data_IF_883911523993
#
_entry.id   IF_883911523993
#
_cell.length_a   1.000
_cell.length_b   1.000
_cell.length_c   1.000
_cell.angle_alpha   90.00
_cell.angle_beta   90.00
_cell.angle_gamma   90.00
#
_symmetry.space_group_name_H-M   'P 1'
#
loop_
_entity.id
_entity.type
_entity.pdbx_description
1 polymer ?
#
# COMPACT_ATOMS: atom_id res chain seq x y z
N UNK A 1 13.42 -6.83 -47.43
CA UNK A 1 12.27 -6.17 -46.86
C UNK A 1 12.50 -5.59 -45.35
N UNK A 2 12.46 -4.29 -44.75
CA UNK A 2 13.08 -3.93 -43.81
C UNK A 2 11.52 -4.58 -42.47
N UNK A 3 12.78 -4.88 -41.80
CA UNK A 3 12.23 -5.15 -40.01
C UNK A 3 11.67 -4.17 -39.86
N UNK A 4 10.29 -3.48 -39.79
CA UNK A 4 9.88 -2.71 -38.73
C UNK A 4 9.69 -2.47 -37.83
N UNK A 5 9.84 -3.11 -36.73
CA UNK A 5 10.31 -3.03 -35.35
C UNK A 5 11.65 -2.19 -35.20
N UNK A 6 13.05 -2.90 -35.70
CA UNK A 6 14.36 -2.19 -35.89
C UNK A 6 13.89 -1.28 -36.48
N UNK A 7 13.51 -1.02 -37.22
CA UNK A 7 13.40 0.45 -38.27
C UNK A 7 12.78 1.65 -37.05
N UNK A 8 12.02 1.29 -36.74
CA UNK A 8 11.27 2.17 -35.72
C UNK A 8 11.81 2.71 -34.70
N UNK A 9 13.02 1.50 -34.25
CA UNK A 9 13.74 1.56 -33.18
C UNK A 9 15.11 2.56 -33.28
N UNK A 10 15.36 2.03 -34.24
CA UNK A 10 16.56 3.06 -34.71
C UNK A 10 16.17 4.30 -35.17
N UNK A 11 15.31 4.84 -35.86
CA UNK A 11 15.16 5.81 -36.16
C UNK A 11 14.44 7.09 -34.80
N UNK A 12 14.14 6.17 -33.87
CA UNK A 12 13.88 7.34 -32.68
C UNK A 12 15.13 7.37 -31.75
N UNK A 13 15.90 6.86 -31.59
CA UNK A 13 16.85 6.39 -30.72
C UNK A 13 18.31 7.05 -31.46
N UNK A 14 18.56 6.64 -32.82
CA UNK A 14 19.96 6.93 -33.36
C UNK A 14 20.89 8.38 -33.62
N UNK A 15 19.82 9.24 -32.70
CA UNK A 15 20.06 10.57 -32.79
C UNK A 15 20.67 10.96 -30.63
N UNK A 16 20.29 10.29 -29.55
CA UNK A 16 20.02 10.08 -28.57
C UNK A 16 21.27 8.96 -28.08
N UNK A 17 21.98 8.39 -28.65
CA UNK A 17 22.71 7.19 -28.51
C UNK A 17 23.65 6.75 -29.93
N UNK A 18 25.06 6.11 -28.69
CA UNK A 18 25.92 5.82 -29.92
C UNK A 18 25.44 4.52 -30.61
N UNK A 19 25.78 4.68 -31.87
CA UNK A 19 25.03 3.64 -32.86
C UNK A 19 25.56 2.21 -32.66
N UNK A 20 26.89 2.03 -32.04
CA UNK A 20 27.08 0.52 -31.97
C UNK A 20 26.53 0.19 -31.13
N UNK A 21 26.24 0.71 -29.94
CA UNK A 21 25.24 0.32 -28.94
C UNK A 21 23.72 0.35 -29.00
N UNK A 22 23.20 0.66 -30.18
CA UNK A 22 22.14 0.41 -30.43
C UNK A 22 22.18 -0.98 -31.01
N UNK A 23 23.47 -0.91 -32.20
CA UNK A 23 23.34 -2.49 -32.88
C UNK A 23 23.36 -3.61 -31.76
N UNK A 24 24.04 -3.53 -30.78
CA UNK A 24 24.78 -4.59 -29.84
C UNK A 24 23.12 -4.69 -28.73
N UNK A 25 22.35 -3.71 -28.68
CA UNK A 25 20.82 -4.02 -28.13
C UNK A 25 19.87 -4.93 -28.44
N UNK A 26 19.98 -4.54 -30.29
CA UNK A 26 19.29 -4.81 -30.93
C UNK A 26 19.71 -6.40 -31.11
N UNK A 27 20.80 -6.57 -31.44
CA UNK A 27 21.46 -8.01 -31.75
C UNK A 27 20.83 -9.01 -30.40
N UNK A 28 20.97 -8.44 -29.42
CA UNK A 28 20.51 -9.07 -27.90
C UNK A 28 19.38 -9.35 -27.70
N UNK A 29 18.83 -8.66 -28.61
CA UNK A 29 16.95 -9.04 -28.43
C UNK A 29 16.51 -9.72 -29.36
N UNK A 30 17.78 -10.31 -30.18
CA UNK A 30 17.22 -12.10 -30.84
C UNK A 30 16.99 -11.48 -32.74
N UNK A 31 17.61 -10.36 -32.75
CA UNK A 31 17.14 -9.94 -34.46
C UNK A 31 18.74 -10.02 -35.16
N UNK A 32 18.22 -10.36 -36.45
CA UNK A 32 19.27 -10.76 -37.07
C UNK A 32 20.48 -9.49 -37.98
N UNK A 33 21.61 -9.60 -38.11
CA UNK A 33 22.17 -8.58 -38.36
C UNK A 33 21.90 -7.71 -39.42
N UNK A 34 21.48 -8.89 -40.49
CA UNK A 34 20.91 -8.72 -41.83
C UNK A 34 19.50 -7.03 -41.80
N UNK A 35 18.79 -7.40 -40.28
CA UNK A 35 17.74 -6.63 -40.51
C UNK A 35 18.41 -5.27 -39.82
N UNK A 36 19.14 -5.16 -39.25
CA UNK A 36 20.16 -3.90 -38.60
C UNK A 36 20.20 -3.33 -39.88
N UNK A 37 21.52 -3.97 -41.01
CA UNK A 37 21.99 -3.47 -42.04
C UNK A 37 20.98 -2.67 -43.15
N UNK A 38 20.30 -3.85 -43.31
CA UNK A 38 18.69 -3.52 -44.01
C UNK A 38 18.00 -1.75 -43.37
N UNK A 39 18.01 -2.05 -42.22
CA UNK A 39 17.34 -0.41 -41.79
C UNK A 39 18.86 1.14 -41.39
N UNK A 40 19.47 0.29 -41.67
CA UNK A 40 20.05 1.56 -41.31
C UNK A 40 20.90 2.17 -42.92
N UNK A 41 20.62 1.02 -43.59
CA UNK A 41 20.81 1.57 -45.26
C UNK A 41 19.46 2.63 -45.42
N UNK A 42 18.32 2.15 -45.00
CA UNK A 42 16.90 3.26 -45.11
C UNK A 42 17.27 4.31 -44.69
N UNK A 43 17.52 4.44 -43.03
CA UNK A 43 17.93 5.84 -42.90
C UNK A 43 19.22 6.18 -43.38
N UNK A 44 19.74 5.64 -44.30
CA UNK A 44 20.97 6.89 -44.53
C UNK A 44 22.03 6.68 -43.58
N UNK A 45 22.57 5.48 -42.57
CA UNK A 45 23.51 5.54 -41.68
C UNK A 45 24.47 4.52 -42.05
N UNK A 46 24.73 4.05 -42.98
CA UNK A 46 25.58 2.87 -43.31
C UNK A 46 26.86 3.54 -43.50
N UNK A 47 26.99 4.57 -43.23
CA UNK A 47 28.96 5.29 -43.04
C UNK A 47 28.95 5.79 -42.00
N UNK A 48 28.09 5.88 -40.81
CA UNK A 48 28.50 7.03 -39.65
C UNK A 48 29.43 6.46 -38.61
N UNK A 49 30.25 5.87 -38.88
CA UNK A 49 31.46 5.18 -38.41
C UNK A 49 32.51 5.76 -37.57
N UNK A 50 32.50 7.16 -37.65
CA UNK A 50 33.20 8.15 -37.13
C UNK A 50 32.64 8.50 -36.23
N UNK A 51 33.33 8.46 -34.78
CA UNK A 51 32.92 8.65 -33.51
C UNK A 51 32.49 9.68 -32.75
N UNK A 52 31.41 10.19 -32.71
CA UNK A 52 31.46 11.66 -32.24
C UNK A 52 32.32 12.17 -30.91
N UNK A 53 33.39 12.61 -31.10
CA UNK A 53 34.48 13.06 -30.25
C UNK A 53 33.74 13.96 -28.47
N UNK A 54 33.48 12.89 -27.99
CA UNK A 54 33.31 13.17 -26.50
C UNK A 54 33.82 14.33 -26.22
N UNK A 55 33.45 15.72 -26.08
CA UNK A 55 34.40 16.66 -25.43
C UNK A 55 34.57 16.78 -24.11
N UNK A 56 35.78 15.96 -23.89
CA UNK A 56 36.39 15.71 -22.63
C UNK A 56 37.05 17.21 -22.00
N UNK A 57 36.59 18.29 -21.67
CA UNK A 57 37.32 19.45 -21.05
C UNK A 57 37.86 19.29 -19.76
N UNK A 58 39.76 18.78 -20.09
CA UNK A 58 40.21 18.83 -19.22
C UNK A 58 41.00 19.99 -19.33
N UNK A 59 41.25 21.12 -18.46
CA UNK A 59 41.68 22.39 -18.88
C UNK A 59 43.12 22.31 -19.03
N UNK A 60 44.18 22.13 -20.39
CA UNK A 60 45.24 22.10 -20.35
C UNK A 60 45.65 23.81 -20.51
N UNK A 61 46.84 24.35 -20.11
CA UNK A 61 47.51 25.63 -19.94
C UNK A 61 47.90 25.88 -21.80
N UNK A 62 47.31 27.33 -21.48
CA UNK A 62 48.21 28.04 -22.94
C UNK A 62 49.08 29.05 -22.23
N UNK A 63 49.91 29.35 -23.62
CA UNK A 63 50.70 30.46 -24.07
C UNK A 63 50.84 30.75 -24.96
N UNK A 64 50.67 32.50 -24.83
CA UNK A 64 50.37 32.87 -26.45
C UNK A 64 51.57 33.21 -27.35
N UNK A 65 50.95 33.23 -28.32
CA UNK A 65 51.72 34.16 -29.74
C UNK A 65 51.18 33.77 -30.79
N UNK A 66 50.32 34.95 -31.21
CA UNK A 66 50.86 35.98 -32.34
C UNK A 66 51.04 34.74 -33.91
N UNK A 67 50.03 34.51 -34.58
CA UNK A 67 50.69 36.30 -35.97
C UNK A 67 49.24 36.40 -36.73
N UNK A 68 49.78 37.46 -37.74
CA UNK A 68 48.48 38.44 -38.34
C UNK A 68 47.91 37.80 -39.65
N UNK A 69 46.98 39.09 -39.97
CA UNK A 69 46.68 39.00 -41.75
C UNK A 69 45.65 37.93 -42.07
N UNK A 70 44.43 38.37 -43.30
CA UNK A 70 44.80 39.61 -43.39
C UNK A 70 42.87 39.88 -44.46
N UNK A 71 42.19 40.51 -44.78
CA UNK A 71 41.22 41.02 -45.98
C UNK A 71 40.74 39.77 -46.83
N UNK A 72 39.09 40.28 -47.15
CA UNK A 72 39.01 40.98 -48.35
C UNK A 72 37.44 41.15 -48.34
N UNK A 73 37.23 42.14 -48.58
CA UNK A 73 35.82 42.88 -48.69
C UNK A 73 34.65 41.77 -49.39
N UNK A 74 33.69 42.21 -49.77
CA UNK A 74 32.44 42.34 -50.76
C UNK A 74 31.14 42.60 -50.58
N UNK A 75 30.54 43.94 -49.95
CA UNK A 75 29.16 44.10 -50.50
C UNK A 75 28.35 43.43 -50.88
N UNK A 76 26.75 43.75 -50.03
CA UNK A 76 25.83 44.45 -51.21
C UNK A 76 24.36 43.93 -50.59
N UNK A 77 23.72 44.81 -50.07
CA UNK A 77 21.94 44.51 -50.16
C UNK A 77 20.98 43.70 -49.27
N UNK A 78 21.40 44.61 -48.05
CA UNK A 78 19.77 45.08 -48.18
C UNK A 78 18.45 44.57 -47.92
N UNK A 79 18.26 43.60 -47.10
CA UNK A 79 16.68 43.07 -46.83
C UNK A 79 16.44 42.93 -45.30
N UNK A 80 15.85 43.92 -44.43
CA UNK A 80 15.23 43.50 -43.31
C UNK A 80 14.83 42.28 -43.02
N UNK A 81 14.89 41.73 -42.36
CA UNK A 81 14.52 40.21 -41.50
C UNK A 81 14.02 40.75 -40.16
N UNK A 82 13.07 41.26 -39.78
CA UNK A 82 12.28 41.32 -38.32
C UNK A 82 13.18 39.67 -37.78
N UNK A 83 14.22 40.60 -36.94
CA UNK A 83 14.76 39.72 -35.54
C UNK A 83 14.21 39.19 -34.69
N UNK A 84 13.05 38.89 -34.63
CA UNK A 84 12.53 37.74 -33.54
C UNK A 84 13.63 37.23 -32.81
N UNK A 85 14.33 37.69 -31.61
CA UNK A 85 15.37 36.97 -31.40
C UNK A 85 14.25 35.52 -30.04
N UNK A 86 13.88 34.74 -30.75
CA UNK A 86 13.29 34.02 -30.03
C UNK A 86 15.29 33.56 -29.24
N UNK A 87 14.91 33.81 -27.99
CA UNK A 87 15.65 33.43 -27.21
C UNK A 87 15.48 31.38 -27.04
N UNK A 88 15.99 30.76 -27.62
CA UNK A 88 16.33 29.38 -27.68
C UNK A 88 17.00 29.80 -26.07
N UNK A 89 16.00 29.52 -25.25
CA UNK A 89 16.14 29.31 -23.96
C UNK A 89 16.95 27.26 -24.00
N UNK A 90 18.26 27.91 -24.02
CA UNK A 90 19.38 26.22 -24.19
C UNK A 90 18.66 25.39 -22.78
N UNK A 91 17.57 24.65 -23.43
CA UNK A 91 17.03 23.50 -22.16
C UNK A 91 17.73 22.61 -22.19
N UNK A 92 18.85 22.91 -21.22
CA UNK A 92 20.12 22.21 -20.68
C UNK A 92 19.50 20.79 -20.99
N UNK A 93 20.34 20.11 -21.48
CA UNK A 93 19.90 18.30 -21.55
C UNK A 93 20.09 18.28 -20.56
N UNK A 94 19.19 18.06 -19.27
CA UNK A 94 19.14 17.20 -17.99
C UNK A 94 19.45 15.48 -19.13
N UNK A 95 20.74 15.09 -19.13
CA UNK A 95 20.44 13.73 -19.06
C UNK A 95 20.24 13.17 -18.19
N UNK A 96 18.77 11.95 -18.17
CA UNK A 96 18.47 11.58 -17.72
C UNK A 96 19.07 10.91 -16.75
N UNK A 97 19.40 11.29 -15.39
CA UNK A 97 19.99 10.65 -14.17
C UNK A 97 19.61 9.21 -14.35
N UNK A 98 20.57 8.43 -14.79
CA UNK A 98 20.30 6.87 -15.05
C UNK A 98 20.65 6.22 -13.68
N UNK A 99 19.34 6.51 -13.26
CA UNK A 99 19.16 6.36 -11.67
C UNK A 99 19.74 4.67 -11.30
N UNK A 100 20.92 4.76 -10.83
CA UNK A 100 21.35 3.33 -10.47
C UNK A 100 20.20 2.47 -9.77
N UNK A 101 19.95 0.95 -10.80
CA UNK A 101 18.66 0.53 -10.70
C UNK A 101 19.08 -0.36 -9.19
N UNK A 102 18.44 -0.29 -8.24
CA UNK A 102 18.64 -0.66 -6.46
C UNK A 102 18.05 -1.84 -6.88
N UNK A 103 18.67 -3.13 -7.15
CA UNK A 103 18.06 -4.70 -6.58
C UNK A 103 17.62 -4.97 -5.83
N UNK A 104 17.85 -3.93 -4.62
CA UNK A 104 17.47 -4.83 -3.61
C UNK A 104 15.94 -4.66 -2.80
N UNK A 105 15.32 -3.55 -3.83
CA UNK A 105 14.21 -2.82 -3.49
C UNK A 105 13.07 -4.14 -4.65
N UNK A 106 13.72 -5.03 -4.96
CA UNK A 106 12.84 -6.51 -5.88
C UNK A 106 12.58 -7.18 -5.52
N UNK A 107 13.59 -7.21 -4.06
CA UNK A 107 13.24 -8.84 -3.35
C UNK A 107 11.67 -8.43 -2.73
N UNK A 108 11.65 -7.18 -1.79
CA UNK A 108 10.41 -7.27 -1.24
C UNK A 108 9.15 -7.15 -1.39
N UNK A 109 8.97 -6.69 -2.77
CA UNK A 109 7.84 -6.98 -3.39
C UNK A 109 7.35 -8.90 -3.21
N UNK A 110 8.24 -9.52 -4.12
CA UNK A 110 7.65 -10.94 -4.11
C UNK A 110 7.75 -11.10 -2.57
N UNK A 111 8.40 -11.14 -1.41
CA UNK A 111 8.30 -11.66 -0.25
C UNK A 111 6.81 -11.25 0.23
N UNK A 112 6.56 -9.77 0.17
CA UNK A 112 5.72 -9.46 0.49
C UNK A 112 4.00 -10.26 0.03
N UNK A 113 4.41 -10.55 -1.50
CA UNK A 113 3.47 -11.53 -2.01
C UNK A 113 3.20 -12.76 -1.64
N UNK A 114 4.29 -13.42 -1.03
CA UNK A 114 4.49 -14.67 -0.44
C UNK A 114 3.80 -15.10 1.02
N UNK A 115 4.16 -13.46 1.65
CA UNK A 115 3.46 -13.53 2.93
C UNK A 115 2.01 -13.67 2.83
N UNK A 116 1.18 -12.90 1.78
CA UNK A 116 -0.05 -13.10 1.58
C UNK A 116 -0.63 -14.69 1.23
N UNK A 117 0.46 -14.94 0.72
CA UNK A 117 -0.42 -16.49 0.47
C UNK A 117 -0.05 -17.20 1.46
N UNK A 118 0.91 -16.61 2.57
CA UNK A 118 0.63 -17.42 3.81
C UNK A 118 -0.27 -17.41 4.50
N UNK A 119 -0.70 -16.32 4.70
CA UNK A 119 -2.12 -15.29 5.01
C UNK A 119 -3.59 -16.30 4.65
N UNK A 120 -3.41 -16.61 3.50
CA UNK A 120 -4.87 -17.19 2.70
C UNK A 120 -4.43 -18.96 2.88
N UNK A 121 -2.91 -19.49 3.32
CA UNK A 121 -3.59 -20.48 3.67
C UNK A 121 -3.50 -20.70 5.53
N UNK A 122 -3.33 -19.85 6.03
CA UNK A 122 -3.34 -19.67 7.72
C UNK A 122 -4.74 -19.34 7.97
N UNK A 123 -5.58 -18.55 6.89
CA UNK A 123 -7.05 -17.85 6.93
C UNK A 123 -8.04 -19.63 6.83
N UNK A 124 -7.42 -20.17 5.56
CA UNK A 124 -8.11 -21.45 5.41
C UNK A 124 -8.09 -22.56 6.20
N UNK A 125 -7.04 -22.57 6.69
CA UNK A 125 -6.24 -23.36 7.74
C UNK A 125 -7.30 -23.70 9.22
N UNK A 126 -7.64 -22.03 9.49
CA UNK A 126 -8.30 -21.13 10.61
C UNK A 126 -9.70 -21.73 10.37
N UNK A 127 -10.71 -21.24 9.32
CA UNK A 127 -11.55 -22.18 9.09
C UNK A 127 -11.82 -23.53 9.42
N UNK A 128 -10.90 -24.13 8.83
CA UNK A 128 -10.97 -25.73 8.53
C UNK A 128 -11.18 -25.97 10.08
N UNK A 129 -10.00 -25.89 11.01
CA UNK A 129 -9.70 -26.16 12.24
C UNK A 129 -10.96 -25.67 12.90
N UNK A 130 -11.86 -24.34 12.91
CA UNK A 130 -13.21 -23.85 13.49
C UNK A 130 -14.35 -24.95 13.29
N UNK A 131 -14.18 -25.65 12.11
CA UNK A 131 -15.63 -26.55 11.49
C UNK A 131 -15.44 -27.81 11.93
N UNK A 132 -13.87 -28.63 12.17
CA UNK A 132 -14.04 -29.55 12.61
C UNK A 132 -13.41 -30.04 13.46
N UNK A 133 -12.87 -29.10 14.65
CA UNK A 133 -12.82 -28.81 16.00
C UNK A 133 -13.63 -28.40 17.10
N UNK A 134 -14.87 -28.43 16.36
CA UNK A 134 -16.05 -27.65 17.43
C UNK A 134 -16.51 -27.54 18.59
N UNK A 135 -15.66 -26.12 18.56
CA UNK A 135 -16.03 -25.91 20.29
C UNK A 135 -15.30 -26.53 21.57
N UNK A 136 -14.98 -27.56 20.89
CA UNK A 136 -14.16 -28.33 22.24
C UNK A 136 -12.37 -28.19 22.50
N UNK A 137 -11.88 -27.07 21.29
CA UNK A 137 -10.22 -27.02 21.49
C UNK A 137 -10.37 -25.50 22.14
N UNK A 138 -11.84 -24.69 21.92
CA UNK A 138 -11.92 -23.81 22.57
C UNK A 138 -11.99 -23.21 24.03
N UNK A 139 -12.04 -24.37 25.10
CA UNK A 139 -12.58 -23.91 26.32
C UNK A 139 -11.15 -23.72 27.10
N UNK A 140 -10.12 -23.76 26.68
CA UNK A 140 -9.02 -23.66 27.32
C UNK A 140 -8.49 -22.47 27.49
N UNK A 141 -7.67 -21.66 28.61
CA UNK A 141 -7.45 -20.60 29.04
C UNK A 141 -5.57 -20.99 28.05
N UNK A 142 -5.48 -21.61 28.02
CA UNK A 142 -4.12 -22.11 26.70
C UNK A 142 -4.19 -21.38 25.52
N UNK A 143 -5.31 -21.87 25.20
CA UNK A 143 -5.86 -21.28 23.46
C UNK A 143 -6.30 -20.38 23.19
N UNK A 144 -6.36 -19.39 24.36
CA UNK A 144 -6.60 -18.08 24.37
C UNK A 144 -4.94 -17.37 23.83
N UNK A 145 -3.81 -17.99 24.78
CA UNK A 145 -2.48 -17.31 24.97
C UNK A 145 -1.79 -17.56 23.00
N UNK A 146 -2.11 -19.08 22.50
CA UNK A 146 -1.98 -19.52 21.51
C UNK A 146 -2.41 -18.34 20.08
N UNK A 147 -3.95 -17.77 20.62
CA UNK A 147 -4.71 -16.76 19.54
C UNK A 147 -3.88 -15.83 19.79
N UNK A 148 -3.72 -15.36 20.46
CA UNK A 148 -2.92 -13.86 20.78
C UNK A 148 -1.69 -14.10 20.06
N UNK A 149 -0.97 -14.84 20.56
CA UNK A 149 0.32 -14.93 19.71
C UNK A 149 0.21 -15.11 18.32
N UNK A 150 -0.32 -15.57 17.86
CA UNK A 150 -1.14 -16.10 16.06
C UNK A 150 -1.58 -14.74 15.64
N UNK A 151 -2.43 -13.83 16.30
CA UNK A 151 -2.94 -13.23 15.88
C UNK A 151 -1.76 -11.74 15.98
N UNK A 152 -0.71 -11.63 16.83
CA UNK A 152 0.33 -10.85 16.81
C UNK A 152 1.25 -11.01 15.60
N UNK A 153 1.54 -12.15 15.04
CA UNK A 153 2.55 -12.53 14.33
C UNK A 153 1.16 -12.11 12.84
N UNK A 154 0.55 -12.28 12.72
CA UNK A 154 -0.84 -12.06 11.54
C UNK A 154 -0.68 -10.23 11.66
N UNK A 155 -0.42 -9.58 12.62
CA UNK A 155 0.03 -8.12 12.76
C UNK A 155 0.85 -7.69 12.32
N UNK A 156 2.54 -8.24 12.28
CA UNK A 156 3.57 -8.12 11.98
C UNK A 156 3.64 -8.67 10.60
N UNK A 157 2.92 -9.54 10.20
CA UNK A 157 3.21 -9.82 8.32
C UNK A 157 2.64 -8.90 8.12
N UNK A 158 0.73 -8.60 8.33
CA UNK A 158 0.01 -7.65 7.30
C UNK A 158 1.14 -6.18 6.77
N UNK A 159 2.13 -5.34 7.76
CA UNK A 159 2.93 -4.66 7.98
C UNK A 159 3.92 -4.66 6.39
N UNK A 160 4.18 -5.90 6.42
CA UNK A 160 4.94 -6.31 5.08
C UNK A 160 4.19 -6.37 4.38
N UNK A 161 3.62 -7.02 4.23
CA UNK A 161 2.54 -7.25 3.15
C UNK A 161 2.29 -5.23 2.29
N UNK A 162 1.62 -4.32 3.76
CA UNK A 162 1.36 -3.36 3.02
C UNK A 162 2.80 -2.93 2.62
N UNK A 163 3.88 -2.92 3.03
CA UNK A 163 4.85 -2.07 2.05
C UNK A 163 5.44 -2.72 0.68
N UNK A 164 5.01 -3.91 0.69
CA UNK A 164 4.63 -4.34 -1.04
C UNK A 164 4.07 -3.30 -1.90
N UNK A 165 2.87 -3.10 -1.30
CA UNK A 165 2.13 -2.18 -2.27
C UNK A 165 2.53 -0.42 -1.71
N UNK A 166 3.31 0.05 -0.68
CA UNK A 166 4.35 1.01 -1.31
C UNK A 166 5.34 0.92 -1.54
N UNK A 167 5.91 0.59 -2.30
CA UNK A 167 7.16 -0.14 -3.48
C UNK A 167 6.27 -0.69 -4.58
N UNK A 168 5.18 -1.03 -4.81
CA UNK A 168 4.59 -1.33 -6.00
C UNK A 168 4.29 -0.05 -6.10
N UNK A 169 3.39 1.21 -5.51
CA UNK A 169 2.53 2.75 -5.79
C UNK A 169 3.87 3.36 -6.11
N UNK A 170 5.24 3.19 -5.58
CA UNK A 170 6.52 4.03 -6.26
C UNK A 170 6.79 3.37 -7.69
N UNK A 171 6.59 2.21 -8.09
CA UNK A 171 7.28 1.77 -9.07
C UNK A 171 5.86 1.97 -10.30
N UNK A 172 4.54 1.67 -9.84
CA UNK A 172 3.56 2.18 -10.58
C UNK A 172 3.83 4.00 -10.95
N UNK A 173 4.24 4.54 -10.54
CA UNK A 173 4.29 6.19 -9.95
C UNK A 173 2.49 6.52 -9.83
N UNK A 174 2.14 5.57 -8.79
CA UNK A 174 0.88 5.85 -7.82
C UNK A 174 1.27 6.56 -6.94
N UNK A 175 1.37 8.02 -6.13
CA UNK A 175 1.58 8.37 -5.20
C UNK A 175 0.49 8.39 -4.19
N UNK A 176 -0.65 8.00 -4.92
CA UNK A 176 -1.73 7.58 -3.97
C UNK A 176 -2.04 6.36 -3.46
N UNK A 177 -1.21 5.42 -3.69
CA UNK A 177 -1.18 3.83 -3.56
C UNK A 177 0.50 4.09 -2.13
N UNK A 178 0.89 4.63 -2.63
CA UNK A 178 2.22 4.75 -1.88
C UNK A 178 1.90 5.42 -0.80
N UNK A 179 1.05 6.39 -0.59
CA UNK A 179 0.60 7.30 0.37
C UNK A 179 -0.19 6.69 1.08
N UNK A 180 -1.39 5.67 0.81
CA UNK A 180 -2.59 5.38 1.29
C UNK A 180 -2.17 4.05 2.35
N UNK A 181 -1.14 3.17 1.70
CA UNK A 181 -0.42 2.03 1.75
C UNK A 181 0.26 2.51 3.34
N UNK A 182 1.41 3.79 3.39
CA UNK A 182 1.64 4.09 4.44
C UNK A 182 1.12 4.73 5.62
N UNK A 183 -0.25 4.77 5.13
CA UNK A 183 -1.16 5.53 6.48
C UNK A 183 -1.47 4.55 6.86
N UNK A 184 -1.89 3.45 6.38
CA UNK A 184 -2.36 2.41 6.73
C UNK A 184 -1.59 1.57 7.52
N UNK A 185 -0.11 1.32 7.34
CA UNK A 185 0.90 0.98 8.68
C UNK A 185 0.52 1.88 9.78
N UNK A 186 0.34 2.88 9.59
CA UNK A 186 1.00 3.87 10.70
C UNK A 186 -0.73 3.46 11.30
N UNK A 187 -1.70 3.21 11.03
CA UNK A 187 -3.12 3.37 11.67
C UNK A 187 -3.29 1.87 12.35
N UNK A 188 -2.34 0.87 11.51
CA UNK A 188 -2.20 -0.46 12.35
C UNK A 188 -1.30 -0.58 13.38
N UNK A 189 -0.33 0.28 13.47
CA UNK A 189 0.51 0.52 14.34
C UNK A 189 -0.18 1.55 15.65
N UNK A 190 -0.89 2.14 15.17
CA UNK A 190 -1.99 3.11 16.37
C UNK A 190 -2.93 2.35 17.03
N UNK A 191 -3.69 1.32 16.17
CA UNK A 191 -4.79 0.25 16.33
C UNK A 191 -3.59 -0.87 17.45
N UNK A 192 -3.02 -1.40 17.40
CA UNK A 192 -2.00 -2.01 18.23
C UNK A 192 -2.02 -1.52 19.55
N UNK A 193 -1.28 -0.35 19.48
CA UNK A 193 -1.27 0.50 20.84
C UNK A 193 -2.04 0.85 21.54
N UNK A 194 -3.56 1.02 20.59
CA UNK A 194 -5.16 1.26 21.74
C UNK A 194 -5.50 -0.42 22.15
N UNK A 195 -4.98 -1.01 21.26
CA UNK A 195 -5.28 -2.56 21.81
C UNK A 195 -4.57 -2.99 22.96
N UNK A 196 -3.20 -2.83 23.31
CA UNK A 196 -2.47 -3.26 24.17
C UNK A 196 -2.69 -2.13 25.48
N UNK A 197 -2.99 -0.84 25.12
CA UNK A 197 -3.24 -0.16 26.40
C UNK A 197 -4.55 -0.29 26.91
N UNK A 198 -5.62 -0.92 26.08
CA UNK A 198 -7.46 -1.35 26.60
C UNK A 198 -6.60 -2.36 27.55
N UNK A 199 -5.67 -3.56 27.38
CA UNK A 199 -5.83 -4.37 28.15
C UNK A 199 -4.93 -4.26 29.37
N UNK A 200 -3.77 -2.96 29.39
CA UNK A 200 -3.06 -3.07 30.27
C UNK A 200 -3.83 -2.28 31.22
N UNK A 201 -4.79 -1.29 30.96
CA UNK A 201 -5.65 -0.53 31.65
C UNK A 201 -6.45 -1.03 32.28
N UNK A 202 -7.03 -2.01 31.30
CA UNK A 202 -7.99 -3.20 31.79
C UNK A 202 -7.93 -4.01 33.02
N UNK A 203 -6.57 -4.47 32.78
CA UNK A 203 -5.58 -5.32 33.87
C UNK A 203 -5.53 -3.84 35.04
N UNK A 204 -5.49 -2.97 35.07
CA UNK A 204 -5.47 -2.07 36.43
C UNK A 204 -6.51 -2.19 36.85
N UNK A 205 -7.61 -1.64 36.37
CA UNK A 205 -8.79 -1.88 36.52
C UNK A 205 -9.39 -2.78 37.54
N UNK A 206 -9.10 -4.13 37.05
CA UNK A 206 -9.29 -5.45 37.81
C UNK A 206 -8.61 -5.32 39.15
N UNK A 207 -7.22 -5.08 39.09
CA UNK A 207 -6.42 -5.16 40.03
C UNK A 207 -6.54 -4.58 41.50
N UNK A 208 -6.98 -2.87 40.68
CA UNK A 208 -7.20 -1.92 41.78
C UNK A 208 -8.51 -2.91 42.32
N UNK A 209 -9.77 -2.99 41.58
CA UNK A 209 -10.90 -3.62 42.07
C UNK A 209 -10.97 -4.96 42.87
N UNK A 210 -9.89 -5.67 42.79
CA UNK A 210 -9.71 -6.48 43.82
C UNK A 210 -8.99 -6.28 44.94
N UNK A 211 -8.10 -5.64 45.27
CA UNK A 211 -7.35 -4.90 45.91
C UNK A 211 -8.90 -4.07 47.06
N UNK A 212 -8.98 -2.94 46.31
CA UNK A 212 -10.66 -2.74 47.23
C UNK A 212 -10.88 -3.76 48.12
N UNK A 213 -11.35 -5.16 47.29
CA UNK A 213 -12.55 -5.89 48.39
C UNK A 213 -11.46 -6.84 48.99
N UNK A 214 -10.81 -6.98 49.21
CA UNK A 214 -9.31 -7.87 49.94
C UNK A 214 -9.47 -7.02 50.95
N UNK A 215 -9.35 -5.61 51.04
CA UNK A 215 -8.98 -4.35 51.85
C UNK A 215 -10.77 -4.62 53.30
N UNK A 216 -11.44 -4.52 52.58
CA UNK A 216 -12.77 -5.50 53.55
C UNK A 216 -12.31 -6.67 54.26
N UNK A 217 -11.49 -6.72 55.19
CA UNK A 217 -11.69 -7.65 56.21
C UNK A 217 -12.66 -7.27 56.90
N UNK A 218 -13.85 -7.69 56.13
CA UNK A 218 -15.11 -7.99 57.32
C UNK A 218 -14.35 -8.55 58.61
N UNK A 219 -13.88 -8.36 59.82
CA UNK A 219 -13.73 -8.80 60.88
C UNK A 219 -14.73 -9.41 61.59
N UNK A 220 -15.64 -10.85 61.13
CA UNK A 220 -16.39 -12.07 61.75
C UNK A 220 -16.85 -11.62 63.31
N UNK A 221 -16.02 -11.16 63.81
CA UNK A 221 -16.19 -10.67 65.34
C UNK A 221 -17.20 -10.07 66.02
N UNK A 222 -17.45 -9.19 64.88
CA UNK A 222 -18.32 -7.75 65.16
C UNK A 222 -19.76 -7.55 65.09
N UNK A 223 -20.49 -8.81 64.06
CA UNK A 223 -21.53 -8.61 63.17
C UNK A 223 -22.66 -8.99 64.18
N UNK A 224 -23.08 -7.93 65.41
CA UNK A 224 -24.20 -7.54 65.77
C UNK A 224 -25.08 -7.40 64.39
N UNK A 225 -26.26 -8.41 64.35
CA UNK A 225 -27.73 -8.50 63.43
C UNK A 225 -28.53 -7.04 63.81
N UNK A 226 -28.28 -6.22 64.93
CA UNK A 226 -29.18 -5.16 65.55
C UNK A 226 -29.02 -3.83 64.56
N UNK A 227 -27.71 -3.66 63.58
CA UNK A 227 -28.62 -2.23 62.81
C UNK A 227 -27.90 -2.25 61.44
N UNK A 228 -28.73 -3.09 60.77
CA UNK A 228 -28.04 -3.63 59.05
C UNK A 228 -29.47 -2.58 58.45
N UNK A 229 -30.39 -1.90 58.97
CA UNK A 229 -30.87 -0.59 58.63
C UNK A 229 -30.51 0.44 58.09
N UNK A 230 -29.01 1.08 58.36
CA UNK A 230 -28.37 1.60 57.97
C UNK A 230 -26.91 1.97 56.96
N UNK A 231 -26.46 1.14 57.39
CA UNK A 231 -25.39 0.17 56.50
C UNK A 231 -25.31 -0.45 55.33
N UNK A 232 -26.77 -0.73 54.80
CA UNK A 232 -26.84 -1.06 53.64
C UNK A 232 -26.81 0.11 52.66
N UNK A 233 -26.74 1.14 52.47
CA UNK A 233 -26.88 2.60 51.90
C UNK A 233 -25.59 2.85 51.62
N UNK A 234 -24.12 2.58 52.25
CA UNK A 234 -22.85 3.06 52.09
C UNK A 234 -22.02 2.41 51.40
N UNK A 235 -22.20 0.82 51.44
CA UNK A 235 -21.48 -0.20 50.39
C UNK A 235 -21.71 -0.20 48.91
N UNK A 236 -22.68 0.67 48.53
CA UNK A 236 -23.15 0.54 47.25
C UNK A 236 -22.48 2.09 46.36
N UNK A 237 -22.27 3.45 47.17
CA UNK A 237 -21.55 4.53 46.54
C UNK A 237 -20.11 4.01 46.28
N UNK A 238 -18.97 3.40 46.84
CA UNK A 238 -18.18 3.01 46.40
C UNK A 238 -18.07 2.62 44.79
N UNK A 239 -19.02 1.41 44.78
CA UNK A 239 -19.24 0.61 43.62
C UNK A 239 -19.94 1.22 42.37
N UNK A 240 -20.62 2.31 43.12
CA UNK A 240 -20.96 3.23 41.38
C UNK A 240 -20.04 4.20 40.94
N UNK A 241 -18.65 4.46 41.10
CA UNK A 241 -17.60 5.35 41.14
C UNK A 241 -16.87 4.35 39.98
N UNK A 242 -16.73 2.88 40.79
CA UNK A 242 -15.63 2.31 40.16
C UNK A 242 -16.97 2.09 38.65
N UNK A 243 -18.08 1.74 38.54
CA UNK A 243 -18.75 1.33 37.55
C UNK A 243 -18.86 2.21 36.70
N UNK A 244 -19.40 4.02 36.89
CA UNK A 244 -19.25 5.09 36.63
C UNK A 244 -18.06 5.09 35.91
N UNK A 245 -16.47 5.12 36.21
CA UNK A 245 -15.56 5.06 35.60
C UNK A 245 -15.14 3.75 34.32
N UNK A 246 -15.68 2.97 34.63
CA UNK A 246 -15.53 1.70 33.77
C UNK A 246 -16.27 2.23 32.40
N UNK A 247 -17.50 2.47 32.57
CA UNK A 247 -18.73 2.88 31.56
C UNK A 247 -17.96 4.25 30.61
N UNK A 248 -17.44 4.98 31.80
CA UNK A 248 -16.98 6.25 30.88
C UNK A 248 -15.46 5.66 30.26
N UNK A 249 -15.17 4.89 30.47
CA UNK A 249 -13.26 4.37 29.71
C UNK A 249 -14.15 3.56 28.61
N UNK A 250 -14.78 2.68 28.85
CA UNK A 250 -15.22 2.18 27.46
C UNK A 250 -16.00 3.28 26.30
N UNK A 251 -16.86 3.95 26.70
CA UNK A 251 -17.63 4.99 25.66
C UNK A 251 -15.94 6.19 25.09
N UNK A 252 -15.04 5.91 25.95
CA UNK A 252 -14.09 6.89 25.38
C UNK A 252 -13.10 6.26 24.61
N UNK A 253 -13.10 4.40 24.50
CA UNK A 253 -12.29 3.90 23.59
C UNK A 253 -13.28 3.50 22.62
N UNK A 254 -14.58 3.23 22.73
CA UNK A 254 -15.48 3.20 21.57
C UNK A 254 -15.70 4.69 20.93
N UNK A 255 -15.71 5.52 21.25
CA UNK A 255 -14.86 6.77 20.17
C UNK A 255 -14.27 7.06 19.59
N UNK A 256 -13.12 6.32 20.44
CA UNK A 256 -11.60 6.49 19.87
C UNK A 256 -11.43 5.60 18.65
N UNK A 257 -11.89 4.39 19.03
CA UNK A 257 -12.12 3.47 17.85
C UNK A 257 -13.61 3.97 16.37
N UNK A 258 -13.96 4.16 16.69
CA UNK A 258 -15.01 4.83 15.63
C UNK A 258 -14.44 6.21 14.67
N UNK A 259 -13.69 6.76 15.51
CA UNK A 259 -12.61 7.73 14.60
C UNK A 259 -11.83 7.17 13.63
N UNK A 260 -11.36 6.23 14.68
CA UNK A 260 -10.45 5.11 14.01
C UNK A 260 -10.77 4.21 12.81
N UNK A 261 -12.27 3.86 12.79
CA UNK A 261 -12.52 2.80 11.89
C UNK A 261 -13.25 3.97 10.81
N UNK A 262 -13.47 5.37 10.62
CA UNK A 262 -13.55 6.11 9.84
C UNK A 262 -12.41 6.14 8.96
N UNK A 263 -11.53 6.71 9.87
CA UNK A 263 -10.06 6.73 8.94
C UNK A 263 -9.62 5.82 8.22
N UNK A 264 -9.80 4.43 8.90
CA UNK A 264 -9.47 3.52 8.03
C UNK A 264 -10.30 3.28 6.85
N UNK A 265 -11.64 3.87 6.95
CA UNK A 265 -12.47 3.54 5.45
C UNK A 265 -12.45 4.55 4.54
N UNK A 266 -11.51 5.97 4.88
CA UNK A 266 -11.18 7.06 3.96
C UNK A 266 -9.78 6.46 3.67
N UNK A 267 -9.21 5.76 4.48
CA UNK A 267 -7.67 5.43 3.94
C UNK A 267 -7.96 4.24 2.96
N UNK A 268 -8.60 3.14 3.37
CA UNK A 268 -9.46 2.03 2.17
C UNK A 268 -9.72 2.53 1.26
N UNK A 269 -10.66 3.57 1.10
CA UNK A 269 -11.35 3.85 -0.56
C UNK A 269 -10.22 4.59 -0.89
N UNK A 270 -9.20 5.42 -0.61
CA UNK A 270 -7.84 6.20 -0.97
C UNK A 270 -6.72 4.98 -1.70
N UNK A 271 -6.69 3.63 -1.10
CA UNK A 271 -5.84 2.66 -1.58
C UNK A 271 -5.76 1.95 -2.60
N UNK A 272 -7.83 1.78 -2.73
CA UNK A 272 -8.46 1.06 -3.84
C UNK A 272 -8.38 1.55 -5.14
N UNK A 273 -8.74 3.02 -5.00
CA UNK A 273 -8.24 4.31 -5.95
C UNK A 273 -6.68 4.12 -6.43
N UNK A 274 -6.12 3.96 -5.05
CA UNK A 274 -4.30 3.98 -5.69
C UNK A 274 -4.01 2.38 -6.37
N UNK A 275 -4.87 2.05 -5.93
CA UNK A 275 -4.73 0.43 -6.81
C UNK A 275 -4.80 0.68 -8.15
N UNK A 276 -6.00 0.59 -8.64
CA UNK A 276 -6.87 0.98 -10.02
C UNK A 276 -5.84 2.02 -10.72
N UNK A 277 -5.54 3.21 -10.41
CA UNK A 277 -4.42 3.62 -11.18
C UNK A 277 -3.24 3.16 -11.21
N UNK A 278 -2.68 2.05 -10.05
CA UNK A 278 -1.49 1.64 -10.74
C UNK A 278 -1.72 0.42 -11.75
N UNK A 279 -3.11 -0.03 -11.84
CA UNK A 279 -3.40 -0.88 -12.85
C UNK A 279 -2.87 -0.60 -14.34
N UNK A 280 -2.65 0.61 -14.56
CA UNK A 280 -2.17 0.53 -15.48
C UNK A 280 -0.76 -0.32 -16.35
N UNK A 281 0.22 0.17 -14.97
CA UNK A 281 1.70 -1.19 -15.18
C UNK A 281 1.09 -2.38 -14.56
N UNK A 282 0.47 -2.24 -13.51
CA UNK A 282 0.43 -3.97 -13.23
C UNK A 282 -0.94 -4.45 -13.59
N UNK A 283 -0.98 -5.17 -13.59
CA UNK A 283 -1.80 -6.53 -14.44
C UNK A 283 -2.62 -6.77 -12.49
N UNK A 284 -3.50 -7.49 -12.87
CA UNK A 284 -4.59 -7.19 -11.60
C UNK A 284 -4.99 -6.07 -11.04
N UNK A 285 -3.71 -5.42 -10.66
CA UNK A 285 -3.89 -4.66 -9.51
C UNK A 285 -5.52 -3.50 -9.81
N UNK A 286 -5.59 -3.41 -11.72
CA UNK A 286 -6.91 -2.49 -11.61
C UNK A 286 -8.20 -3.17 -11.43
N UNK A 287 -8.35 -4.52 -11.45
CA UNK A 287 -9.33 -5.53 -10.86
C UNK A 287 -9.16 -5.36 -9.52
N UNK A 288 -8.34 -5.80 -8.84
CA UNK A 288 -8.74 -6.06 -7.37
C UNK A 288 -8.85 -4.09 -6.94
N UNK A 289 -8.46 -3.21 -7.05
CA UNK A 289 -8.92 -1.87 -6.84
C UNK A 289 -10.19 -1.90 -6.94
N UNK A 290 -10.95 -1.98 -8.15
CA UNK A 290 -12.38 -2.56 -8.72
C UNK A 290 -13.51 -3.22 -7.37
N UNK A 291 -12.84 -4.19 -7.45
CA UNK A 291 -13.61 -4.93 -6.30
C UNK A 291 -13.67 -4.60 -4.89
N UNK A 292 -12.17 -3.97 -4.36
CA UNK A 292 -12.24 -3.20 -3.05
C UNK A 292 -13.18 -2.44 -2.89
N UNK A 293 -13.23 -1.31 -4.20
CA UNK A 293 -14.15 0.05 -3.68
C UNK A 293 -15.26 -0.92 -4.06
N UNK A 294 -16.42 -1.99 -4.55
CA UNK A 294 -17.89 -2.02 -4.95
C UNK A 294 -17.83 -3.04 -3.09
N UNK A 295 -16.91 -3.48 -2.89
CA UNK A 295 -16.49 -4.06 -1.57
C UNK A 295 -16.73 -3.16 -0.24
N UNK A 296 -16.39 -1.53 -0.60
CA UNK A 296 -16.21 -0.64 0.51
C UNK A 296 -17.78 -0.02 0.38
N UNK A 297 -18.07 0.23 -0.75
CA UNK A 297 -19.58 0.87 -0.70
C UNK A 297 -20.56 -0.23 -0.49
N UNK A 298 -20.42 -1.20 -0.35
CA UNK A 298 -21.36 -2.11 0.39
C UNK A 298 -21.24 -2.35 1.80
N UNK A 299 -20.05 -2.35 2.21
CA UNK A 299 -19.94 -1.92 3.78
C UNK A 299 -20.43 -0.64 4.45
N UNK A 300 -20.31 0.45 3.97
CA UNK A 300 -20.66 1.96 3.97
C UNK A 300 -22.48 1.50 4.09
N UNK A 301 -22.83 0.89 2.94
CA UNK A 301 -24.23 0.82 2.68
C UNK A 301 -25.07 0.24 3.60
N UNK A 302 -24.53 -1.25 4.36
CA UNK A 302 -25.21 -2.20 5.50
C UNK A 302 -24.64 -1.33 6.65
N UNK A 303 -23.42 -0.61 6.70
CA UNK A 303 -23.36 0.05 7.96
C UNK A 303 -24.10 1.04 8.21
N UNK A 304 -25.17 1.81 7.34
CA UNK A 304 -25.98 2.78 7.54
C UNK A 304 -27.26 2.03 7.38
N UNK A 305 -27.43 1.60 6.94
CA UNK A 305 -28.87 0.92 6.24
C UNK A 305 -29.17 -0.03 7.80
N UNK A 306 -28.22 -1.01 7.99
CA UNK A 306 -28.53 -1.19 9.55
C UNK A 306 -29.10 -0.91 10.57
N UNK A 307 -28.09 -0.11 11.50
CA UNK A 307 -28.91 0.99 12.40
C UNK A 307 -30.66 1.37 12.15
N UNK A 308 -30.72 2.00 10.83
CA UNK A 308 -32.30 2.65 10.25
C UNK A 308 -32.92 1.42 10.22
N UNK A 309 -32.80 0.26 9.83
CA UNK A 309 -33.87 -0.59 9.85
C UNK A 309 -33.96 -1.36 11.30
N UNK A 310 -32.81 -1.28 12.16
CA UNK A 310 -33.00 -1.74 13.32
C UNK A 310 -34.08 -0.81 14.39
N UNK A 311 -33.79 0.71 14.29
CA UNK A 311 -34.23 1.88 15.02
C UNK A 311 -36.17 1.92 14.17
N UNK A 312 -35.69 1.65 12.97
CA UNK A 312 -37.49 1.71 12.69
C UNK A 312 -38.52 0.68 13.14
N UNK A 313 -37.66 -0.79 12.88
CA UNK A 313 -38.27 -1.97 13.23
C UNK A 313 -37.45 -2.77 14.13
N UNK A 314 -37.10 -2.16 15.07
CA UNK A 314 -36.63 -3.29 16.50
C UNK A 314 -36.83 -4.89 16.66
N UNK A 315 -38.67 -4.72 16.52
CA UNK A 315 -38.98 -6.38 17.48
C UNK A 315 -38.94 -6.59 16.07
N UNK A 316 -39.39 -6.24 15.26
CA UNK A 316 -39.11 -7.48 13.28
C UNK A 316 -37.66 -7.96 13.30
N UNK A 317 -36.73 -6.74 13.95
CA UNK A 317 -35.43 -7.07 13.97
C UNK A 317 -34.86 -8.69 14.41
N UNK A 318 -35.11 -8.49 15.62
CA UNK A 318 -35.02 -9.37 16.70
C UNK A 318 -36.04 -10.62 16.24
N UNK A 319 -37.33 -10.59 16.54
CA UNK A 319 -38.02 -12.17 15.98
C UNK A 319 -37.61 -12.46 14.32
N UNK A 320 -37.27 -12.24 13.51
CA UNK A 320 -37.24 -12.26 12.13
C UNK A 320 -35.86 -13.54 11.66
N UNK A 321 -36.52 -14.23 11.64
CA UNK A 321 -34.99 -15.37 10.92
C UNK A 321 -34.96 -14.73 9.53
N UNK A 322 -35.74 -13.85 8.74
CA UNK A 322 -35.63 -13.56 7.15
C UNK A 322 -34.24 -12.35 7.42
N UNK A 323 -34.60 -11.85 8.30
CA UNK A 323 -32.87 -10.45 8.36
C UNK A 323 -31.84 -11.49 8.50
N UNK A 324 -31.78 -11.86 9.78
CA UNK A 324 -31.03 -12.86 9.64
C UNK A 324 -30.01 -13.55 8.22
N UNK A 325 -31.15 -14.23 7.73
CA UNK A 325 -30.81 -14.96 6.34
C UNK A 325 -30.10 -13.57 5.37
N UNK A 326 -30.92 -12.77 5.48
CA UNK A 326 -30.51 -11.44 4.16
C UNK A 326 -28.96 -11.01 4.61
N UNK A 327 -28.66 -11.08 6.07
CA UNK A 327 -27.49 -10.15 6.71
C UNK A 327 -26.36 -11.56 6.39
N UNK A 328 -26.46 -12.75 6.56
CA UNK A 328 -25.63 -14.08 6.21
C UNK A 328 -25.34 -14.04 4.53
N UNK A 329 -26.44 -13.69 3.80
CA UNK A 329 -26.27 -13.79 2.45
C UNK A 329 -25.18 -12.24 1.69
N UNK A 330 -25.54 -11.14 2.56
CA UNK A 330 -24.59 -9.84 1.87
C UNK A 330 -23.11 -9.76 2.54
N UNK A 331 -23.17 -10.83 3.88
CA UNK A 331 -22.00 -11.13 4.62
C UNK A 331 -21.33 -12.11 3.58
N UNK A 332 -21.69 -13.19 2.97
CA UNK A 332 -21.10 -13.97 2.40
C UNK A 332 -20.41 -12.81 0.88
N UNK A 333 -21.54 -12.22 0.70
CA UNK A 333 -20.98 -11.70 -0.63
C UNK A 333 -19.58 -10.39 -0.81
N UNK A 334 -19.82 -9.60 0.79
CA UNK A 334 -19.01 -8.92 1.33
C UNK A 334 -17.30 -9.58 1.46
N UNK A 335 -17.36 -11.10 2.06
CA UNK A 335 -16.34 -12.06 2.21
C UNK A 335 -15.68 -12.64 0.96
N UNK A 336 -16.64 -12.89 -0.20
CA UNK A 336 -16.08 -13.01 -1.30
C UNK A 336 -15.53 -12.09 -1.95
N UNK A 337 -15.69 -11.15 -2.13
CA UNK A 337 -15.47 -9.67 -2.69
C UNK A 337 -13.86 -9.48 -2.19
N UNK A 338 -14.05 -9.14 -0.92
CA UNK A 338 -12.86 -9.55 0.26
C UNK A 338 -11.46 -10.49 -0.18
N UNK A 339 -11.73 -11.53 -0.16
CA UNK A 339 -10.94 -12.61 -0.40
C UNK A 339 -10.68 -12.41 -1.98
N UNK A 340 -11.20 -12.05 -2.78
CA UNK A 340 -11.01 -12.11 -3.95
C UNK A 340 -9.97 -11.09 -4.32
N UNK A 341 -10.47 -10.14 -3.70
CA UNK A 341 -9.72 -8.24 -4.00
C UNK A 341 -7.96 -8.79 -3.14
N UNK A 342 -8.09 -9.12 -2.05
CA UNK A 342 -6.79 -9.62 -1.33
C UNK A 342 -5.93 -11.07 -2.49
N UNK A 343 -6.25 -11.66 -2.57
CA UNK A 343 -6.05 -12.69 -3.27
C UNK A 343 -5.43 -12.07 -4.85
N UNK A 344 -6.38 -10.67 -5.63
CA UNK A 344 -5.77 -10.43 -7.10
C UNK A 344 -4.69 -9.29 -6.13
N UNK A 345 -4.53 -8.55 -5.26
CA UNK A 345 -4.08 -8.11 -4.46
C UNK A 345 -2.19 -8.30 -4.56
N UNK A 346 -2.55 -10.16 -3.86
CA UNK A 346 -0.94 -10.88 -4.29
C UNK A 346 -0.54 -11.09 -5.27
N UNK A 347 -1.51 -11.58 -6.41
CA UNK A 347 -1.04 -11.96 -7.67
C UNK A 347 -0.49 -10.44 -8.26
N UNK A 348 -1.07 -9.08 -7.94
CA UNK A 348 -0.59 -7.61 -8.71
C UNK A 348 0.75 -7.68 -8.17
N UNK A 349 0.96 -8.05 -6.28
CA UNK A 349 2.90 -7.99 -6.47
C UNK A 349 3.54 -8.93 -6.95
N UNK A 350 2.73 -10.21 -7.36
CA UNK A 350 3.57 -10.46 -8.02
C UNK A 350 4.32 -10.86 -9.40
N UNK A 351 3.18 -10.11 -9.77
CA UNK A 351 3.27 -9.35 -10.99
C UNK A 351 4.45 -8.51 -11.67
N UNK A 352 4.19 -7.53 -10.55
CA UNK A 352 4.93 -6.16 -10.42
C UNK A 352 6.41 -6.54 -9.91
N UNK A 353 6.61 -7.54 -9.39
CA UNK A 353 8.10 -8.02 -8.88
C UNK A 353 8.73 -8.28 -10.43
N UNK A 354 8.06 -9.37 -11.06
CA UNK A 354 8.26 -10.02 -12.39
C UNK A 354 8.76 -8.94 -13.23
N UNK A 355 7.80 -8.05 -13.63
CA UNK A 355 8.25 -7.05 -14.28
C UNK A 355 9.86 -6.07 -13.79
N UNK A 356 9.40 -5.74 -12.64
CA UNK A 356 10.89 -4.86 -12.02
C UNK A 356 12.07 -5.91 -12.51
N UNK A 357 11.68 -7.39 -11.93
CA UNK A 357 12.96 -8.50 -12.47
C UNK A 357 13.31 -8.33 -14.15
N UNK A 358 12.34 -7.74 -14.79
CA UNK A 358 12.82 -8.25 -16.03
C UNK A 358 13.46 -7.20 -16.86
N UNK A 359 13.66 -5.67 -15.98
CA UNK A 359 14.06 -4.45 -16.86
C UNK A 359 13.25 -4.07 -17.62
N UNK A 360 12.17 -4.43 -17.96
CA UNK A 360 11.06 -3.66 -18.65
C UNK A 360 10.17 -2.09 -18.15
N UNK A 361 10.89 -1.43 -17.97
CA UNK A 361 10.09 -0.04 -17.96
C UNK A 361 10.50 0.70 -19.06
#
# INVERSE_FOLDING_TARGET
MVNKVVFDYLGQNYKKYNLEDLKKKILSSGYSQQDIDDALKVLGLENSGAPIVSSSTNPVFTYPGSVASANTTNSSLNASPVTNTVVIQDIGKTEPKQSKFDLSKVKWMKIAGIIGVVYILFFIMFFIMGYFLGGSIFDGSSFIYVFIGIFLIMFISIFFFLYGFVKMGKFANSSLLSFSSKAYMILIILIILLIIGSIVLGLFIVKDGVQNVNGMNISAEGFHVGNLEKTGVFLGLGSFDLIGKFFMFFALIGTLLSILSLATLIISFCFFIGLTKAGREVKFAKIAGIFGVISLIIIILTSVITPIITIINFDFFIKSNFIFYVYLVIFAIIFILNFLTFLLGIFSLFNASRKFESGYI
#
